data_IF_240852385565
#
_entry.id   IF_240852385565
#
_cell.length_a   1.000
_cell.length_b   1.000
_cell.length_c   1.000
_cell.angle_alpha   90.00
_cell.angle_beta   90.00
_cell.angle_gamma   90.00
#
_symmetry.space_group_name_H-M   'P 1'
#
loop_
_entity.id
_entity.type
_entity.pdbx_description
1 polymer ?
#
# COMPACT_ATOMS: atom_id res chain seq x y z
N UNK A 1 -2.49 -41.89 37.80
CA UNK A 1 -2.66 -41.37 36.67
C UNK A 1 -2.33 -39.72 36.75
N UNK A 2 -1.58 -39.58 36.12
CA UNK A 2 -0.81 -38.07 36.13
C UNK A 2 -1.07 -36.97 35.15
N UNK A 3 -2.28 -36.36 35.11
CA UNK A 3 -2.75 -35.17 33.92
C UNK A 3 -1.90 -34.75 33.21
N UNK A 4 -1.69 -34.14 32.10
CA UNK A 4 -0.41 -33.67 31.61
C UNK A 4 -1.16 -32.04 30.63
N UNK A 5 -1.33 -31.52 31.50
CA UNK A 5 -1.84 -29.85 30.80
C UNK A 5 -0.74 -29.15 30.19
N UNK A 6 -1.02 -29.39 28.81
CA UNK A 6 0.35 -28.54 28.45
C UNK A 6 -0.74 -26.97 28.08
N UNK A 7 0.06 -26.39 28.69
CA UNK A 7 -0.91 -24.91 28.77
C UNK A 7 0.09 -23.87 27.11
N UNK A 8 -0.43 -23.94 26.21
CA UNK A 8 -0.10 -22.95 25.27
C UNK A 8 -0.12 -21.25 25.32
N UNK A 9 0.87 -21.01 25.85
CA UNK A 9 0.91 -19.31 26.19
C UNK A 9 1.03 -18.43 24.93
N UNK A 10 -0.35 -17.79 24.41
CA UNK A 10 -0.01 -16.67 23.68
C UNK A 10 0.59 -15.92 24.31
N UNK A 11 1.79 -15.95 23.21
CA UNK A 11 2.46 -14.66 23.50
C UNK A 11 1.90 -13.68 22.89
N UNK A 12 1.07 -12.17 23.18
CA UNK A 12 1.14 -11.50 22.17
C UNK A 12 2.09 -10.24 21.49
N UNK A 13 2.76 -10.63 20.50
CA UNK A 13 3.60 -10.16 20.36
C UNK A 13 3.28 -8.13 19.66
N UNK A 14 3.56 -7.72 20.91
CA UNK A 14 3.05 -6.09 20.80
C UNK A 14 4.24 -5.34 19.60
N UNK A 15 3.76 -5.61 18.54
CA UNK A 15 4.84 -4.24 17.90
C UNK A 15 4.65 -3.23 17.72
N UNK A 16 4.88 -2.44 18.48
CA UNK A 16 5.21 -1.23 19.14
C UNK A 16 6.49 -0.75 18.55
N UNK A 17 6.53 -0.04 17.17
CA UNK A 17 7.37 0.46 16.88
C UNK A 17 7.19 1.98 16.59
N UNK A 18 6.96 2.54 17.49
CA UNK A 18 6.59 3.89 17.61
C UNK A 18 7.73 5.02 16.32
N UNK A 19 7.24 5.54 15.06
CA UNK A 19 8.33 6.00 14.83
C UNK A 19 9.51 7.39 15.33
N UNK A 20 10.24 7.49 15.43
CA UNK A 20 10.93 8.27 16.54
C UNK A 20 10.57 9.97 15.78
N UNK A 21 10.25 10.73 16.70
CA UNK A 21 9.48 12.11 16.09
C UNK A 21 10.91 13.28 16.25
N UNK A 22 11.91 12.34 16.03
CA UNK A 22 13.74 12.67 15.64
C UNK A 22 13.45 13.35 14.47
N UNK A 23 13.20 12.29 13.40
CA UNK A 23 12.83 12.65 12.14
C UNK A 23 12.31 13.70 11.37
N UNK A 24 10.91 13.94 12.00
CA UNK A 24 10.12 15.33 11.15
C UNK A 24 10.95 16.40 12.03
N UNK A 25 11.46 16.77 13.33
CA UNK A 25 12.24 16.94 13.21
C UNK A 25 13.41 17.84 12.94
N UNK A 26 14.31 17.15 12.56
CA UNK A 26 15.47 16.81 11.93
C UNK A 26 15.36 17.71 10.36
N UNK A 27 13.98 17.53 9.10
CA UNK A 27 13.65 17.90 8.19
C UNK A 27 12.84 19.18 8.25
N UNK A 28 12.30 19.56 9.48
CA UNK A 28 11.80 21.34 9.68
C UNK A 28 13.14 21.97 10.08
N UNK A 29 14.18 21.59 10.80
CA UNK A 29 15.14 22.35 10.71
C UNK A 29 15.89 22.59 9.63
N UNK A 30 16.24 21.98 8.39
CA UNK A 30 16.99 22.08 7.83
C UNK A 30 15.99 22.71 6.64
N UNK A 31 14.85 23.15 6.50
CA UNK A 31 14.05 23.75 5.51
C UNK A 31 14.03 25.25 6.16
N UNK A 32 14.20 25.39 7.94
CA UNK A 32 14.69 26.84 8.73
C UNK A 32 15.76 27.29 8.25
N UNK A 33 16.84 26.42 8.39
CA UNK A 33 18.30 27.37 8.21
C UNK A 33 18.70 27.81 6.32
N UNK A 34 17.83 26.76 5.48
CA UNK A 34 17.76 27.57 3.93
C UNK A 34 16.99 29.11 4.25
N UNK A 35 16.28 29.56 4.99
CA UNK A 35 15.86 30.62 4.97
C UNK A 35 16.43 32.23 5.31
N UNK A 36 17.36 31.64 5.98
CA UNK A 36 18.14 32.47 7.05
C UNK A 36 19.65 33.68 6.08
N UNK A 37 19.76 33.21 5.02
CA UNK A 37 20.26 34.12 4.05
C UNK A 37 20.03 34.91 2.72
N UNK A 38 19.08 36.44 3.32
CA UNK A 38 18.99 37.42 2.44
C UNK A 38 18.02 38.15 2.69
N UNK A 39 18.52 38.95 3.93
CA UNK A 39 17.58 40.26 4.09
C UNK A 39 18.50 41.53 3.31
N UNK A 40 18.47 41.12 2.08
CA UNK A 40 18.77 42.21 1.16
C UNK A 40 17.97 43.41 1.81
N UNK A 41 18.44 44.63 1.86
CA UNK A 41 17.87 46.02 2.18
C UNK A 41 16.83 46.29 1.01
N UNK A 42 15.60 46.80 1.76
CA UNK A 42 14.30 47.57 0.54
C UNK A 42 14.92 48.58 -0.26
N UNK A 43 15.84 48.17 -1.71
CA UNK A 43 15.59 49.68 -1.89
C UNK A 43 13.86 49.64 -3.04
N UNK A 44 12.94 50.32 -2.88
CA UNK A 44 11.73 50.60 -3.54
C UNK A 44 12.06 51.16 -4.93
N UNK A 45 12.03 50.51 -6.11
CA UNK A 45 12.56 51.27 -7.08
C UNK A 45 10.97 51.71 -7.53
N UNK A 46 10.28 53.00 -7.48
CA UNK A 46 9.17 53.69 -7.98
C UNK A 46 9.11 53.61 -9.01
N UNK A 47 8.29 52.72 -9.79
CA UNK A 47 7.96 52.60 -11.00
C UNK A 47 8.92 51.83 -12.23
N UNK A 48 8.77 50.69 -12.08
CA UNK A 48 9.15 49.28 -13.60
C UNK A 48 7.72 48.98 -13.70
N UNK A 49 7.60 48.68 -14.96
CA UNK A 49 6.54 48.24 -15.74
C UNK A 49 6.36 46.84 -15.33
N UNK A 50 5.58 46.35 -14.07
CA UNK A 50 4.94 44.86 -13.88
C UNK A 50 4.76 44.30 -15.20
N UNK A 51 6.17 43.88 -15.36
CA UNK A 51 5.96 42.63 -16.68
C UNK A 51 5.58 41.09 -15.04
N UNK A 52 4.57 40.36 -15.81
CA UNK A 52 3.49 40.16 -15.66
C UNK A 52 4.45 38.99 -15.41
N UNK A 53 4.46 38.05 -13.85
CA UNK A 53 5.41 37.22 -13.26
C UNK A 53 4.96 36.26 -13.05
N UNK A 54 4.60 35.93 -14.48
CA UNK A 54 4.65 34.33 -14.96
C UNK A 54 5.90 33.22 -14.28
N UNK A 55 5.01 32.50 -13.31
CA UNK A 55 5.87 31.89 -12.66
C UNK A 55 6.64 30.37 -13.61
N UNK A 56 8.14 30.74 -13.79
CA UNK A 56 8.27 29.64 -14.18
C UNK A 56 9.27 28.49 -13.16
N UNK A 57 8.47 27.62 -14.42
CA UNK A 57 8.40 25.98 -13.64
C UNK A 57 9.70 24.80 -13.56
N UNK A 58 10.73 26.00 -14.57
CA UNK A 58 11.87 24.98 -14.60
C UNK A 58 12.90 24.96 -13.57
N UNK A 59 13.57 24.02 -13.41
CA UNK A 59 14.56 23.77 -11.88
C UNK A 59 14.24 22.52 -11.47
N UNK A 60 15.07 22.47 -10.14
CA UNK A 60 14.68 21.51 -9.35
C UNK A 60 13.76 21.91 -8.32
N UNK A 61 13.05 20.89 -7.79
CA UNK A 61 12.03 21.04 -6.59
C UNK A 61 12.15 19.92 -6.05
N UNK A 62 11.61 20.04 -4.17
CA UNK A 62 12.19 19.73 -3.21
C UNK A 62 10.64 19.70 -2.43
N UNK A 63 10.33 19.34 -1.73
CA UNK A 63 8.79 19.32 -0.79
C UNK A 63 8.72 17.96 0.01
N UNK A 64 7.52 18.35 0.81
CA UNK A 64 6.84 17.41 1.60
C UNK A 64 5.46 17.12 1.60
N UNK A 65 4.77 15.68 1.48
CA UNK A 65 3.52 16.03 1.52
C UNK A 65 2.72 15.01 2.17
N UNK A 66 1.53 15.01 2.79
CA UNK A 66 0.42 14.58 3.91
C UNK A 66 -0.24 14.23 2.64
N UNK A 67 -1.18 12.95 3.16
CA UNK A 67 -2.48 12.48 1.74
C UNK A 67 -3.54 11.82 2.92
N UNK A 68 -4.50 11.49 2.15
CA UNK A 68 -4.89 10.10 2.98
C UNK A 68 -5.18 8.93 2.21
N UNK A 69 -4.72 7.75 2.28
CA UNK A 69 -4.65 6.84 1.21
C UNK A 69 -5.81 5.54 1.83
N UNK A 70 -5.92 4.39 0.39
CA UNK A 70 -7.49 3.85 0.43
C UNK A 70 -6.00 2.75 -0.11
N UNK A 71 -6.23 1.67 0.39
CA UNK A 71 -5.56 0.61 -0.02
C UNK A 71 -6.67 -0.14 -0.44
N UNK A 72 -6.82 -0.86 -1.31
CA UNK A 72 -8.26 -1.84 -1.70
C UNK A 72 -7.01 -3.21 -2.35
N UNK A 73 -7.81 -4.33 -1.40
CA UNK A 73 -6.49 -5.78 -1.59
C UNK A 73 -7.76 -6.79 -1.95
N UNK A 74 -7.43 -7.25 -2.86
CA UNK A 74 -8.16 -8.80 -3.02
C UNK A 74 -7.52 -10.12 -2.53
N UNK A 75 -8.19 -10.72 -1.75
CA UNK A 75 -7.28 -11.74 -1.24
C UNK A 75 -7.81 -13.14 -2.00
N UNK A 76 -9.02 -13.29 -2.98
CA UNK A 76 -9.87 -14.21 -3.05
C UNK A 76 -9.58 -15.29 -3.33
N UNK A 77 -8.15 -15.51 -4.20
CA UNK A 77 -7.42 -16.46 -4.58
C UNK A 77 -6.10 -17.14 -3.30
N UNK A 78 -5.82 -16.24 -2.12
CA UNK A 78 -4.74 -16.28 -1.15
C UNK A 78 -4.61 -17.31 -0.39
N UNK A 79 -5.61 -18.54 -0.11
CA UNK A 79 -5.78 -19.73 0.53
C UNK A 79 -5.61 -20.86 -0.01
N UNK A 80 -6.17 -20.94 -1.79
CA UNK A 80 -6.39 -21.98 -2.34
C UNK A 80 -4.51 -22.92 -2.56
N UNK A 81 -3.79 -22.32 -2.46
CA UNK A 81 -2.31 -23.49 -2.43
C UNK A 81 -2.29 -23.76 -1.27
N UNK A 82 -2.30 -23.73 -0.02
CA UNK A 82 -2.24 -23.55 1.54
C UNK A 82 -3.51 -24.65 1.94
N UNK A 83 -5.03 -24.25 1.31
CA UNK A 83 -6.39 -25.34 1.04
C UNK A 83 -5.66 -27.04 0.57
N UNK A 84 -5.25 -26.70 -0.80
CA UNK A 84 -4.31 -27.38 -1.95
C UNK A 84 -2.77 -28.55 -1.03
N UNK A 85 -2.42 -27.86 -0.25
CA UNK A 85 -1.22 -28.02 0.63
C UNK A 85 -1.36 -29.23 1.62
N UNK A 86 -2.95 -28.78 2.23
CA UNK A 86 -3.06 -29.45 3.28
C UNK A 86 -4.15 -30.70 3.02
N UNK A 87 -4.64 -31.07 1.58
CA UNK A 87 -5.65 -31.94 1.59
C UNK A 87 -4.73 -32.24 -0.05
N UNK A 88 -3.53 -32.36 -0.01
CA UNK A 88 -2.75 -32.81 -1.02
C UNK A 88 -3.14 -34.81 -1.26
N UNK A 89 -3.32 -35.04 -2.06
CA UNK A 89 -3.02 -36.71 -2.24
C UNK A 89 -4.67 -37.50 -1.64
N UNK A 90 -5.35 -36.42 -1.26
CA UNK A 90 -7.12 -36.99 -0.53
C UNK A 90 -8.00 -36.98 -1.85
N UNK A 91 -8.36 -37.90 -1.72
CA UNK A 91 -10.16 -38.00 -2.87
C UNK A 91 -10.41 -36.95 -2.71
N UNK A 92 -10.78 -36.56 -1.74
CA UNK A 92 -11.65 -35.15 -1.51
C UNK A 92 -11.41 -33.80 -2.39
N UNK A 93 -9.63 -33.88 -2.49
CA UNK A 93 -9.68 -32.70 -3.23
C UNK A 93 -9.47 -33.31 -4.55
N UNK A 94 -9.05 -34.45 -4.77
CA UNK A 94 -9.50 -34.92 -6.54
C UNK A 94 -10.79 -34.99 -6.95
N UNK A 95 -11.65 -35.02 -6.18
CA UNK A 95 -13.33 -35.16 -6.41
C UNK A 95 -14.25 -33.71 -6.32
N UNK A 96 -13.85 -32.89 -5.46
CA UNK A 96 -14.90 -31.88 -4.97
C UNK A 96 -13.94 -30.23 -4.46
N UNK A 97 -12.26 -30.80 -4.85
CA UNK A 97 -11.64 -29.65 -5.04
C UNK A 97 -11.96 -28.25 -3.84
N UNK A 98 -11.66 -28.48 -2.89
CA UNK A 98 -11.81 -27.89 -1.13
C UNK A 98 -10.95 -26.47 -1.45
N UNK A 99 -10.16 -26.75 -2.08
CA UNK A 99 -8.96 -25.66 -2.29
C UNK A 99 -9.56 -24.32 -3.36
N UNK A 100 -10.40 -24.62 -3.74
CA UNK A 100 -11.39 -23.63 -4.89
C UNK A 100 -12.70 -23.22 -3.33
N UNK A 101 -12.58 -23.70 -2.97
CA UNK A 101 -14.03 -23.15 -1.94
C UNK A 101 -13.82 -22.02 -1.47
N UNK A 102 -13.03 -21.60 -0.87
CA UNK A 102 -12.57 -20.38 -0.21
C UNK A 102 -12.04 -19.33 -0.62
N UNK A 103 -13.11 -18.28 -1.48
CA UNK A 103 -12.73 -17.12 -1.89
C UNK A 103 -12.76 -15.75 -0.41
N UNK A 104 -11.49 -15.60 -0.07
CA UNK A 104 -11.69 -14.40 1.48
C UNK A 104 -12.25 -13.30 0.27
N UNK A 105 -13.07 -12.52 0.73
CA UNK A 105 -13.64 -10.89 0.58
C UNK A 105 -12.33 -9.83 0.22
N UNK A 106 -12.78 -9.22 -1.15
CA UNK A 106 -12.07 -7.80 -1.06
C UNK A 106 -12.46 -7.34 0.13
N UNK A 107 -11.10 -6.23 0.72
CA UNK A 107 -11.19 -5.55 1.71
C UNK A 107 -10.61 -4.44 1.54
N UNK A 108 -10.79 -3.32 2.06
CA UNK A 108 -10.57 -1.83 1.71
C UNK A 108 -10.39 -1.04 2.94
N UNK A 109 -9.12 -0.54 2.93
CA UNK A 109 -8.53 0.27 4.34
C UNK A 109 -7.76 1.71 3.53
N UNK A 110 -8.85 2.90 4.93
CA UNK A 110 -8.17 3.95 4.64
C UNK A 110 -6.98 3.93 5.72
N UNK A 111 -6.18 5.63 5.15
CA UNK A 111 -5.26 5.88 6.10
C UNK A 111 -4.43 6.99 5.92
N UNK A 112 -4.38 7.65 7.24
CA UNK A 112 -3.27 8.42 6.44
C UNK A 112 -1.74 8.49 5.93
N UNK A 113 -1.21 9.07 5.26
CA UNK A 113 -0.40 8.71 4.64
C UNK A 113 0.86 9.95 4.47
N UNK A 114 2.64 10.42 4.45
CA UNK A 114 3.35 11.00 4.46
C UNK A 114 4.58 10.98 4.00
N UNK A 115 5.35 11.72 3.33
CA UNK A 115 6.38 12.41 2.73
C UNK A 115 7.01 12.75 1.96
N UNK A 116 7.54 12.97 1.04
CA UNK A 116 8.54 13.61 0.38
C UNK A 116 8.43 13.20 -0.95
N UNK A 117 8.89 14.46 -1.92
CA UNK A 117 9.23 14.38 -2.99
C UNK A 117 10.48 15.60 -3.72
N UNK A 118 11.47 14.76 -4.49
CA UNK A 118 12.17 15.74 -5.38
C UNK A 118 11.81 15.18 -7.30
N UNK A 119 12.43 16.44 -7.57
CA UNK A 119 12.28 16.60 -9.50
C UNK A 119 12.49 17.23 -9.54
N UNK A 120 12.76 17.21 -10.96
CA UNK A 120 13.44 18.15 -12.18
C UNK A 120 12.46 18.54 -13.28
N UNK A 121 12.17 19.88 -13.45
CA UNK A 121 11.28 20.58 -14.76
C UNK A 121 11.99 21.38 -15.72
N UNK A 122 11.69 21.10 -17.01
CA UNK A 122 12.15 21.68 -18.11
C UNK A 122 10.82 22.91 -18.72
N UNK A 123 11.04 23.15 -18.93
CA UNK A 123 9.81 24.59 -19.37
C UNK A 123 10.25 25.33 -21.02
N UNK A 124 9.27 24.81 -21.91
CA UNK A 124 9.08 25.15 -22.71
C UNK A 124 7.97 26.21 -23.26
N UNK A 125 8.06 27.44 -23.29
CA UNK A 125 6.91 28.23 -23.10
C UNK A 125 6.42 27.94 -21.89
N UNK A 126 4.44 27.92 -22.46
CA UNK A 126 3.47 27.20 -21.36
C UNK A 126 4.31 25.49 -20.91
N UNK A 127 4.55 24.86 -21.75
CA UNK A 127 4.57 23.37 -21.47
C UNK A 127 5.42 22.97 -20.39
N UNK A 128 5.39 22.66 -19.51
CA UNK A 128 6.51 22.00 -18.91
C UNK A 128 6.03 20.29 -18.64
N UNK A 129 7.77 19.70 -18.69
CA UNK A 129 7.82 18.31 -18.55
C UNK A 129 8.63 17.89 -18.34
N UNK A 130 8.44 16.64 -17.04
CA UNK A 130 9.53 16.88 -15.76
C UNK A 130 9.47 15.20 -15.96
N UNK A 131 10.45 15.16 -14.22
CA UNK A 131 10.93 13.72 -13.95
C UNK A 131 10.49 14.10 -11.95
N UNK A 132 9.55 12.92 -11.41
CA UNK A 132 9.89 12.93 -10.18
C UNK A 132 10.27 11.85 -9.49
N UNK A 133 10.56 11.73 -8.22
CA UNK A 133 10.89 10.74 -7.31
C UNK A 133 10.39 11.09 -6.00
N UNK A 134 9.62 10.49 -5.48
CA UNK A 134 8.15 10.43 -4.36
C UNK A 134 8.70 9.02 -3.45
N UNK A 135 8.29 9.38 -2.02
CA UNK A 135 8.94 8.36 -1.08
C UNK A 135 7.13 8.82 -0.16
N UNK A 136 6.76 7.71 0.36
CA UNK A 136 5.66 8.09 1.38
C UNK A 136 5.56 6.92 2.34
N UNK A 137 5.20 7.26 3.24
CA UNK A 137 5.09 6.61 4.48
C UNK A 137 3.73 6.35 5.14
N UNK A 138 2.43 5.28 4.84
CA UNK A 138 1.09 5.29 5.38
C UNK A 138 1.57 5.16 6.98
N UNK A 139 1.11 5.59 7.59
CA UNK A 139 0.85 5.09 9.08
C UNK A 139 0.12 3.83 9.68
N UNK A 140 -1.13 3.60 8.75
CA UNK A 140 -1.98 2.80 9.58
C UNK A 140 -2.76 1.90 7.78
N UNK A 141 -1.86 1.45 6.64
CA UNK A 141 -2.50 1.01 5.65
C UNK A 141 -2.31 -0.46 5.73
N UNK A 142 -3.25 -0.81 6.64
CA UNK A 142 -3.22 -2.92 6.59
C UNK A 142 -4.91 -3.10 6.45
N UNK A 143 -4.60 -4.02 5.67
CA UNK A 143 -6.02 -4.71 5.30
C UNK A 143 -6.01 -6.19 6.13
N UNK A 144 -7.06 -6.81 6.71
CA UNK A 144 -7.24 -8.03 7.18
C UNK A 144 -8.70 -8.67 7.16
N UNK A 145 -8.84 -9.67 6.42
CA UNK A 145 -10.00 -10.54 6.58
C UNK A 145 -9.79 -12.07 6.71
N UNK A 146 -11.16 -12.23 7.39
CA UNK A 146 -11.06 -13.77 8.23
C UNK A 146 -12.82 -14.22 7.19
N UNK A 147 -12.49 -16.15 7.12
CA UNK A 147 -13.40 -16.52 6.35
C UNK A 147 -14.12 -17.63 6.95
N UNK A 148 -15.04 -18.77 6.82
CA UNK A 148 -15.36 -20.06 6.89
C UNK A 148 -16.07 -20.12 6.76
N UNK A 149 -15.92 -21.36 5.94
CA UNK A 149 -16.99 -22.62 4.85
C UNK A 149 -17.10 -23.56 5.35
N UNK A 150 -18.43 -24.05 5.91
CA UNK A 150 -18.73 -25.65 5.65
C UNK A 150 -19.47 -26.08 4.71
N UNK A 151 -18.76 -27.08 4.28
CA UNK A 151 -19.99 -28.14 3.39
C UNK A 151 -19.84 -29.72 3.39
N UNK A 152 -20.72 -29.95 3.20
CA UNK A 152 -20.50 -31.80 3.26
C UNK A 152 -20.96 -32.24 1.98
N UNK A 153 -20.04 -32.78 1.56
CA UNK A 153 -19.29 -33.88 0.02
C UNK A 153 -19.24 -35.67 0.29
N UNK A 154 -19.98 -36.06 -0.31
CA UNK A 154 -19.79 -37.66 -0.43
C UNK A 154 -19.01 -37.94 -1.48
N UNK A 155 -17.65 -38.68 -1.28
CA UNK A 155 -17.12 -38.82 -2.49
C UNK A 155 -17.33 -40.04 -3.06
N UNK A 156 -16.47 -40.87 -4.20
CA UNK A 156 -16.92 -41.82 -4.99
C UNK A 156 -16.69 -42.94 -3.90
N UNK A 157 -15.71 -43.13 -3.32
CA UNK A 157 -15.48 -44.30 -1.99
C UNK A 157 -16.42 -44.22 -1.08
N UNK A 158 -17.97 -43.50 -0.81
CA UNK A 158 -19.11 -43.60 0.11
C UNK A 158 -18.91 -42.78 1.10
N UNK A 159 -17.45 -42.47 1.27
CA UNK A 159 -17.48 -41.48 2.60
C UNK A 159 -17.90 -39.98 2.74
N UNK A 160 -18.66 -39.53 3.52
CA UNK A 160 -19.19 -38.53 3.52
C UNK A 160 -18.41 -37.73 4.36
N UNK A 161 -17.98 -36.34 4.06
CA UNK A 161 -17.24 -35.54 4.93
C UNK A 161 -17.86 -34.09 4.84
N UNK A 162 -17.87 -33.92 6.42
CA UNK A 162 -18.28 -32.68 6.87
C UNK A 162 -16.95 -31.69 7.14
N UNK A 163 -16.29 -31.07 5.44
CA UNK A 163 -15.32 -30.16 5.67
C UNK A 163 -15.45 -28.67 6.29
N UNK A 164 -14.82 -28.34 7.08
CA UNK A 164 -14.90 -27.38 7.76
C UNK A 164 -13.61 -26.55 7.28
N UNK A 165 -13.38 -24.74 6.22
CA UNK A 165 -12.23 -24.44 6.40
C UNK A 165 -12.46 -23.37 6.78
N UNK A 166 -11.61 -22.74 8.04
CA UNK A 166 -11.20 -21.70 8.49
C UNK A 166 -10.42 -20.63 7.90
N UNK A 167 -10.04 -19.66 7.02
CA UNK A 167 -9.03 -19.23 6.17
C UNK A 167 -8.85 -17.40 7.30
N UNK A 168 -7.65 -16.78 7.10
CA UNK A 168 -7.65 -15.71 7.45
C UNK A 168 -6.67 -14.53 6.82
N UNK A 169 -6.17 -14.30 6.31
CA UNK A 169 -5.30 -13.18 6.06
C UNK A 169 -5.17 -11.85 6.08
N UNK A 170 -4.02 -10.94 5.81
CA UNK A 170 -3.76 -10.17 6.59
C UNK A 170 -2.57 -9.54 5.65
N UNK A 171 -2.89 -7.91 5.21
CA UNK A 171 -1.63 -7.60 4.33
C UNK A 171 -1.77 -5.67 4.51
N UNK A 172 -0.51 -5.67 4.44
CA UNK A 172 -0.04 -4.15 5.18
C UNK A 172 1.19 -3.50 4.24
N UNK A 173 1.05 -2.14 3.60
CA UNK A 173 1.63 -1.73 2.99
C UNK A 173 2.45 -1.15 4.51
N UNK A 174 3.95 -1.21 3.96
CA UNK A 174 4.55 -0.41 5.16
C UNK A 174 5.14 0.94 4.50
N UNK A 175 5.66 0.95 3.21
CA UNK A 175 5.83 1.79 2.59
C UNK A 175 5.74 2.04 1.03
N UNK A 176 6.21 3.10 0.04
CA UNK A 176 5.98 3.04 -1.24
C UNK A 176 7.03 4.13 -1.93
N UNK A 177 7.76 3.67 -2.82
CA UNK A 177 8.06 5.06 -3.96
C UNK A 177 7.78 5.29 -5.09
N UNK A 178 8.02 6.51 -5.84
CA UNK A 178 7.44 6.02 -7.09
C UNK A 178 8.23 6.80 -7.83
N UNK A 179 8.53 6.46 -9.08
CA UNK A 179 9.35 7.13 -10.11
C UNK A 179 8.27 7.13 -11.37
N UNK A 180 8.33 9.06 -11.61
CA UNK A 180 7.12 9.41 -12.81
C UNK A 180 7.73 10.38 -13.90
N UNK A 181 7.86 10.50 -15.30
CA UNK A 181 7.28 11.06 -15.81
C UNK A 181 6.52 11.73 -16.06
N UNK A 182 6.41 13.69 -15.40
CA UNK A 182 5.68 14.44 -15.49
C UNK A 182 5.29 15.52 -16.60
N UNK A 183 3.96 15.60 -17.21
CA UNK A 183 3.77 16.60 -18.12
C UNK A 183 2.57 17.75 -17.96
N UNK A 184 3.44 18.82 -17.84
CA UNK A 184 2.12 19.90 -17.39
C UNK A 184 1.70 21.51 -18.25
N UNK A 185 0.97 21.91 -18.01
CA UNK A 185 0.63 23.45 -18.71
C UNK A 185 0.67 24.61 -17.64
N UNK A 186 1.78 25.41 -17.90
CA UNK A 186 2.03 26.64 -17.33
C UNK A 186 0.65 27.88 -17.15
N UNK A 187 -0.08 27.82 -16.57
CA UNK A 187 -0.59 28.77 -16.55
C UNK A 187 -0.78 29.77 -15.45
N UNK A 188 -0.09 30.80 -15.91
CA UNK A 188 0.24 31.85 -14.55
C UNK A 188 0.98 31.47 -13.74
N UNK A 189 0.08 31.28 -12.05
CA UNK A 189 0.57 30.73 -11.00
C UNK A 189 0.27 29.05 -11.00
N UNK A 190 -0.21 28.99 -11.79
CA UNK A 190 -1.03 27.44 -12.02
C UNK A 190 -0.18 26.05 -12.77
N UNK A 191 -0.28 25.30 -12.58
CA UNK A 191 0.68 24.21 -13.13
C UNK A 191 -0.07 22.87 -12.83
N UNK A 192 -1.42 23.06 -13.75
CA UNK A 192 -2.19 21.79 -13.76
C UNK A 192 -1.10 20.30 -14.47
N UNK A 193 -1.26 19.08 -14.11
CA UNK A 193 0.00 18.08 -14.87
C UNK A 193 -0.75 16.94 -14.87
N UNK A 194 -0.06 15.84 -15.65
CA UNK A 194 -0.86 14.49 -15.43
C UNK A 194 1.20 14.08 -15.26
N UNK A 195 0.97 12.49 -14.44
CA UNK A 195 2.34 11.91 -14.50
C UNK A 195 1.75 10.06 -14.44
N UNK A 196 2.83 9.59 -14.45
CA UNK A 196 2.73 8.15 -15.13
C UNK A 196 4.49 7.83 -14.51
N UNK A 197 4.30 7.01 -14.31
CA UNK A 197 5.54 5.91 -13.93
C UNK A 197 5.13 4.81 -13.39
N UNK A 198 6.85 4.41 -12.43
CA UNK A 198 6.75 3.03 -11.78
C UNK A 198 6.77 3.50 -10.41
N UNK A 199 6.24 2.41 -9.45
CA UNK A 199 6.23 2.08 -8.07
C UNK A 199 7.08 1.32 -7.38
N UNK A 200 7.72 1.04 -6.12
CA UNK A 200 8.02 0.05 -5.75
C UNK A 200 7.54 -0.05 -4.13
N UNK A 201 6.45 -1.04 -3.85
CA UNK A 201 5.75 -0.85 -2.75
C UNK A 201 6.52 -1.87 -1.90
N UNK A 202 6.70 -1.58 -0.54
CA UNK A 202 7.27 -2.59 0.46
C UNK A 202 5.74 -2.99 1.39
N UNK A 203 6.11 -4.84 1.49
CA UNK A 203 4.39 -5.12 2.06
C UNK A 203 5.09 -6.12 3.05
N UNK A 204 4.00 -6.33 3.80
CA UNK A 204 4.20 -7.88 4.94
C UNK A 204 2.81 -7.80 4.34
N UNK A 205 2.81 -9.45 4.25
CA UNK A 205 1.92 -10.34 4.32
C UNK A 205 1.59 -11.28 5.10
N UNK A 206 0.07 -12.22 5.79
CA UNK A 206 0.48 -13.40 6.30
C UNK A 206 -1.15 -13.94 5.84
N UNK A 207 -1.26 -15.68 5.92
CA UNK A 207 -2.14 -16.36 5.58
C UNK A 207 -2.27 -17.18 5.94
N UNK A 208 -3.35 -17.83 7.03
CA UNK A 208 -3.30 -18.60 7.90
C UNK A 208 -4.58 -19.67 7.25
N UNK A 209 -4.86 -20.99 7.29
CA UNK A 209 -5.63 -21.75 6.70
C UNK A 209 -5.88 -22.97 7.94
N UNK A 210 -6.81 -23.06 8.27
CA UNK A 210 -7.22 -24.53 9.39
C UNK A 210 -8.29 -25.15 8.50
N UNK A 211 -8.11 -26.87 7.86
CA UNK A 211 -8.84 -27.21 7.60
C UNK A 211 -9.01 -28.26 8.98
N UNK A 212 -10.63 -28.41 9.11
CA UNK A 212 -11.56 -29.92 9.70
C UNK A 212 -12.13 -30.50 9.01
N UNK A 213 -11.89 -31.33 8.78
CA UNK A 213 -12.90 -32.92 8.21
C UNK A 213 -13.44 -33.78 8.94
N UNK A 214 -14.59 -33.79 9.33
CA UNK A 214 -15.51 -34.65 10.32
C UNK A 214 -15.72 -35.82 9.03
N UNK A 215 -15.13 -36.74 8.99
CA UNK A 215 -15.64 -38.03 8.24
C UNK A 215 -16.37 -39.28 8.74
N UNK A 216 -17.30 -40.13 8.08
CA UNK A 216 -17.23 -41.29 8.40
C UNK A 216 -17.63 -42.13 7.61
N UNK A 217 -17.17 -43.56 7.77
CA UNK A 217 -17.58 -44.87 7.07
C UNK A 217 -18.37 -45.64 7.66
N UNK A 218 -19.42 -45.99 7.38
CA UNK A 218 -20.40 -46.46 8.20
C UNK A 218 -20.45 -47.91 8.07
N UNK A 219 -20.12 -48.72 9.40
CA UNK A 219 -20.96 -48.30 10.38
C UNK A 219 -19.97 -47.82 11.56
N UNK A 220 -18.83 -47.31 11.22
CA UNK A 220 -17.41 -46.91 11.77
C UNK A 220 -18.00 -45.52 12.63
N UNK A 221 -17.41 -45.06 13.76
CA UNK A 221 -17.48 -44.06 14.21
C UNK A 221 -16.89 -42.68 13.56
N UNK A 222 -17.28 -41.58 13.68
CA UNK A 222 -16.92 -40.50 12.98
C UNK A 222 -15.28 -40.24 13.35
N UNK A 223 -14.25 -40.13 12.45
CA UNK A 223 -13.03 -39.87 12.53
C UNK A 223 -13.07 -38.13 12.31
N UNK A 224 -12.10 -37.57 13.01
CA UNK A 224 -11.70 -36.31 12.72
C UNK A 224 -10.19 -35.97 12.08
N UNK A 225 -9.99 -35.75 11.39
CA UNK A 225 -9.32 -34.52 10.86
C UNK A 225 -8.82 -33.37 10.85
N UNK A 226 -7.91 -33.01 11.39
CA UNK A 226 -7.83 -31.65 11.63
C UNK A 226 -6.63 -31.11 11.37
N UNK A 227 -6.15 -29.61 10.45
CA UNK A 227 -5.08 -29.38 10.09
C UNK A 227 -4.59 -27.99 9.88
N UNK A 228 -4.03 -27.33 10.45
CA UNK A 228 -3.68 -26.01 10.01
C UNK A 228 -1.93 -25.74 9.23
N UNK A 229 -2.32 -24.39 8.66
CA UNK A 229 -0.86 -24.22 8.21
C UNK A 229 -0.41 -22.75 7.58
N UNK A 230 0.38 -21.92 7.57
CA UNK A 230 0.46 -20.75 7.40
C UNK A 230 1.21 -20.03 6.20
N UNK A 231 1.49 -19.40 5.71
CA UNK A 231 2.67 -18.19 4.77
C UNK A 231 2.09 -17.12 5.12
N UNK A 232 3.69 -16.58 5.03
CA UNK A 232 3.50 -14.98 5.38
C UNK A 232 5.15 -14.54 5.09
N UNK A 233 5.52 -13.52 4.51
CA UNK A 233 6.41 -12.86 4.62
C UNK A 233 6.50 -11.73 5.17
N UNK A 234 7.44 -10.57 5.66
CA UNK A 234 7.76 -9.27 5.95
C UNK A 234 8.69 -8.53 5.01
N UNK A 235 8.47 -7.45 4.52
CA UNK A 235 9.44 -6.57 3.96
C UNK A 235 9.76 -6.99 2.44
N UNK A 236 8.60 -7.60 1.19
CA UNK A 236 8.58 -8.17 0.39
C UNK A 236 8.75 -6.56 -0.48
N UNK A 237 9.39 -6.41 -1.20
CA UNK A 237 9.39 -5.51 -2.07
C UNK A 237 8.48 -6.12 -3.75
N UNK A 238 7.73 -4.88 -4.19
CA UNK A 238 7.17 -5.04 -5.18
C UNK A 238 6.80 -4.05 -6.20
N UNK A 239 7.04 -4.52 -7.34
CA UNK A 239 6.97 -3.34 -8.33
C UNK A 239 5.37 -2.89 -8.26
N UNK A 240 5.31 -2.01 -9.13
CA UNK A 240 4.04 -1.26 -9.52
C UNK A 240 3.93 -0.06 -11.02
N UNK A 241 2.53 0.35 -11.05
CA UNK A 241 2.49 1.11 -12.00
C UNK A 241 1.75 2.40 -11.51
N UNK A 242 2.18 3.47 -11.90
CA UNK A 242 1.78 4.69 -11.19
C UNK A 242 0.97 5.49 -11.83
N UNK A 243 0.18 6.05 -11.53
CA UNK A 243 -0.72 7.27 -12.44
C UNK A 243 -0.82 8.34 -11.66
N UNK A 244 -0.89 9.93 -11.70
CA UNK A 244 -1.42 11.13 -10.80
C UNK A 244 -1.57 11.97 -11.64
N UNK A 245 -2.70 12.49 -11.18
CA UNK A 245 -2.86 14.26 -11.07
C UNK A 245 -2.45 14.95 -10.43
N UNK A 246 -2.54 16.29 -10.76
CA UNK A 246 -2.15 17.42 -9.56
C UNK A 246 -1.65 18.71 -10.53
N UNK A 247 -2.02 19.68 -9.12
CA UNK A 247 -1.86 20.99 -9.76
C UNK A 247 -0.82 21.62 -8.58
N UNK A 248 0.05 22.25 -9.13
CA UNK A 248 1.14 22.84 -8.38
C UNK A 248 0.69 24.26 -8.66
N UNK A 249 0.66 25.38 -7.54
CA UNK A 249 0.21 26.76 -7.32
C UNK A 249 1.12 27.22 -6.77
N UNK A 250 2.21 28.56 -7.48
CA UNK A 250 3.23 29.45 -7.00
C UNK A 250 3.14 30.15 -5.87
N UNK A 251 3.15 30.01 -4.94
CA UNK A 251 2.54 30.96 -4.08
C UNK A 251 3.95 32.31 -4.24
N UNK A 252 5.25 32.04 -4.38
CA UNK A 252 6.31 32.79 -4.25
C UNK A 252 6.89 32.42 -5.39
N UNK A 253 8.04 32.94 -6.03
CA UNK A 253 8.97 32.54 -6.97
C UNK A 253 9.60 30.92 -6.62
N UNK A 254 9.57 30.89 -5.64
CA UNK A 254 10.42 29.53 -4.96
C UNK A 254 9.84 28.82 -4.37
N UNK A 255 8.21 29.32 -4.00
CA UNK A 255 7.10 27.92 -3.03
C UNK A 255 6.21 28.32 -3.86
N UNK A 256 5.79 26.78 -3.94
CA UNK A 256 4.64 26.50 -4.56
C UNK A 256 3.65 25.20 -3.41
N UNK A 257 2.84 25.06 -3.36
CA UNK A 257 1.83 24.60 -3.11
C UNK A 257 1.07 23.55 -4.03
N UNK A 258 1.24 22.15 -3.81
CA UNK A 258 0.91 20.42 -4.15
C UNK A 258 -0.54 20.23 -3.66
N UNK A 259 -1.47 19.92 -5.32
CA UNK A 259 -2.34 19.04 -4.62
C UNK A 259 -2.43 17.80 -6.00
N UNK A 260 -2.04 16.51 -5.43
CA UNK A 260 -2.16 15.44 -6.23
C UNK A 260 -3.48 14.52 -5.99
N UNK A 261 -3.84 14.11 -6.96
CA UNK A 261 -4.59 12.67 -6.80
C UNK A 261 -3.94 11.64 -7.46
N UNK A 262 -3.09 10.05 -6.69
CA UNK A 262 -2.90 9.77 -7.16
C UNK A 262 -3.34 7.76 -7.30
N UNK A 263 -2.96 7.11 -8.23
CA UNK A 263 -3.40 5.98 -8.13
C UNK A 263 -1.80 4.86 -8.56
N UNK A 264 -1.97 4.00 -7.88
CA UNK A 264 -1.11 2.83 -7.96
C UNK A 264 -1.60 1.19 -7.85
N UNK A 265 -1.17 0.67 -9.06
CA UNK A 265 -1.40 -0.69 -9.09
C UNK A 265 -0.57 -1.82 -8.66
N UNK A 266 -0.06 -2.30 -7.95
CA UNK A 266 1.07 -3.23 -7.48
C UNK A 266 0.95 -4.64 -8.06
N UNK A 267 1.87 -5.03 -8.28
CA UNK A 267 1.98 -6.52 -8.74
C UNK A 267 1.27 -7.57 -8.12
N UNK A 268 0.66 -8.41 -8.25
CA UNK A 268 0.22 -9.69 -7.67
C UNK A 268 1.31 -10.10 -6.62
N UNK A 269 0.81 -10.76 -4.88
CA UNK A 269 1.89 -10.89 -3.92
C UNK A 269 1.23 -12.04 -3.13
N UNK A 270 1.94 -13.27 -3.25
CA UNK A 270 0.83 -14.12 -3.01
C UNK A 270 -0.82 -14.24 -3.68
N UNK A 271 -0.72 -14.64 -4.80
CA UNK A 271 -1.85 -14.42 -5.34
C UNK A 271 -3.15 -13.33 -4.66
N UNK A 272 -2.48 -12.96 -3.91
CA UNK A 272 -3.31 -11.56 -3.26
C UNK A 272 -2.95 -9.69 -4.33
N UNK A 273 -4.20 -9.27 -5.06
CA UNK A 273 -3.76 -8.48 -6.03
C UNK A 273 -4.17 -6.60 -5.16
N UNK A 274 -3.08 -5.98 -4.59
CA UNK A 274 -3.58 -5.04 -4.20
C UNK A 274 -3.13 -3.36 -5.29
N UNK A 275 -4.38 -2.44 -4.89
CA UNK A 275 -4.57 -1.13 -5.46
C UNK A 275 -4.09 0.08 -4.25
N UNK A 276 -3.43 1.17 -4.90
CA UNK A 276 -3.74 2.24 -3.53
C UNK A 276 -3.80 3.59 -4.11
N UNK A 277 -5.00 4.35 -3.87
CA UNK A 277 -5.59 5.71 -4.11
C UNK A 277 -4.72 6.60 -3.08
N UNK A 278 -4.49 7.81 -3.34
CA UNK A 278 -4.12 8.83 -2.44
C UNK A 278 -4.38 10.24 -2.88
N UNK A 279 -5.13 11.08 -2.30
CA UNK A 279 -5.32 12.28 -2.46
C UNK A 279 -4.43 13.22 -1.14
N UNK A 280 -3.54 14.17 -1.98
CA UNK A 280 -2.53 14.26 -1.01
C UNK A 280 -2.44 15.68 -1.36
N UNK A 281 -2.01 16.57 -0.61
CA UNK A 281 -1.58 18.24 -0.69
C UNK A 281 -0.26 18.44 -0.19
N UNK A 282 0.96 19.07 -0.69
CA UNK A 282 2.37 18.96 -0.43
C UNK A 282 2.39 20.42 -0.63
N UNK A 283 3.52 21.22 0.39
CA UNK A 283 4.55 22.64 -0.02
C UNK A 283 5.73 22.04 -0.19
N UNK A 284 6.45 22.66 -1.34
CA UNK A 284 7.49 22.37 -2.21
C UNK A 284 8.41 23.85 -2.36
N UNK A 285 10.01 23.81 -2.49
CA UNK A 285 10.99 25.04 -2.87
C UNK A 285 11.21 24.43 -4.37
N UNK A 286 11.47 25.31 -4.87
CA UNK A 286 11.94 25.16 -6.08
C UNK A 286 12.74 26.17 -6.57
N UNK A 287 14.06 26.14 -6.91
CA UNK A 287 15.48 26.77 -7.47
C UNK A 287 16.15 25.49 -8.43
#
# INVERSE_FOLDING_TARGET
MKGFRLGVSLRQATVGGAASPHFAIAVCALLASACADRAMAADWPLRGSVAPSYARWDGWQVGVQVGYGNLNTDFGDSTSPLVAFILRNSTLENEAQPSSWTALPRNSTNGPVFGGFVGYNVQWSELVLGADLAYMHPSVLQSSVSDSILRTVTTSDTVTHNVNITAQSAFKLVDYATLRARAGYAFNQFLPYAAVGIAAGRFNYGTTVAVTDDFSILPAPTVRFQQSTSSGQNNVFVAGVAAALGLDWAITPSVFLRGEWQFIAFAPVNQTRSNVQTGQVGVGLRF
#
